data_IF_785294773288
#
_entry.id   IF_785294773288
#
_cell.length_a   1.000
_cell.length_b   1.000
_cell.length_c   1.000
_cell.angle_alpha   90.00
_cell.angle_beta   90.00
_cell.angle_gamma   90.00
#
_symmetry.space_group_name_H-M   'P 1'
#
loop_
_entity.id
_entity.type
_entity.pdbx_description
1 polymer ?
#
# COMPACT_ATOMS: atom_id res chain seq x y z
N UNK A 1 15.92 13.80 17.51
CA UNK A 1 14.41 14.97 16.52
C UNK A 1 15.82 15.65 15.57
N UNK A 2 16.61 16.69 15.96
CA UNK A 2 17.48 17.34 15.08
C UNK A 2 17.70 16.93 13.95
N UNK A 3 19.39 15.75 14.75
CA UNK A 3 19.41 14.80 14.01
C UNK A 3 19.41 13.72 12.62
N UNK A 4 18.19 13.06 13.08
CA UNK A 4 17.23 12.21 12.71
C UNK A 4 16.55 12.95 11.87
N UNK A 5 16.33 14.00 11.58
CA UNK A 5 15.98 14.88 10.45
C UNK A 5 16.71 15.40 9.79
N UNK A 6 18.18 15.19 10.29
CA UNK A 6 19.46 16.64 9.29
C UNK A 6 19.84 14.65 8.23
N UNK A 7 19.84 13.67 9.26
CA UNK A 7 20.33 12.06 8.16
C UNK A 7 18.81 11.98 7.21
N UNK A 8 17.73 12.49 7.80
CA UNK A 8 16.24 11.57 6.41
C UNK A 8 16.29 12.98 5.58
N UNK A 9 17.15 13.96 5.85
CA UNK A 9 17.40 15.23 4.74
C UNK A 9 18.67 14.63 3.83
N UNK A 10 19.78 14.16 4.44
CA UNK A 10 20.44 13.55 3.72
C UNK A 10 20.09 12.13 3.09
N UNK A 11 19.29 11.36 3.20
CA UNK A 11 19.04 10.06 2.69
C UNK A 11 18.33 10.32 1.32
N UNK A 12 17.76 11.24 1.61
CA UNK A 12 16.64 11.55 0.45
C UNK A 12 17.40 12.84 -0.79
N UNK A 13 18.77 13.30 -0.17
CA UNK A 13 19.65 14.18 -1.37
C UNK A 13 20.44 12.84 -1.93
N UNK A 14 20.74 11.85 -1.60
CA UNK A 14 21.36 11.07 -1.82
C UNK A 14 20.52 10.17 -2.86
N UNK A 15 19.26 9.67 -2.71
CA UNK A 15 18.47 9.53 -3.48
C UNK A 15 17.98 9.99 -4.43
N UNK A 16 17.73 10.86 -4.50
CA UNK A 16 17.63 11.84 -5.98
C UNK A 16 18.85 12.01 -6.85
N UNK A 17 19.68 12.28 -5.82
CA UNK A 17 20.99 12.53 -7.19
C UNK A 17 21.56 11.00 -7.56
N UNK A 18 21.40 9.76 -6.71
CA UNK A 18 21.42 8.63 -7.62
C UNK A 18 20.24 8.02 -8.51
N UNK A 19 18.95 8.62 -8.41
CA UNK A 19 17.91 8.02 -9.24
C UNK A 19 18.31 9.24 -10.51
N UNK A 20 18.01 10.65 -10.40
CA UNK A 20 18.81 11.60 -11.50
C UNK A 20 19.75 11.19 -12.30
N UNK A 21 20.59 10.22 -11.90
CA UNK A 21 22.03 9.79 -12.71
C UNK A 21 21.81 8.83 -13.61
N UNK A 22 20.78 7.65 -12.89
CA UNK A 22 20.31 6.79 -13.73
C UNK A 22 19.15 6.81 -14.38
N UNK A 23 18.04 7.43 -14.63
CA UNK A 23 17.24 7.87 -14.89
C UNK A 23 17.74 8.85 -16.48
N UNK A 24 18.92 9.86 -16.08
CA UNK A 24 19.38 10.20 -17.21
C UNK A 24 20.15 8.93 -18.41
N UNK A 25 20.67 7.84 -17.43
CA UNK A 25 21.10 6.71 -18.59
C UNK A 25 19.88 6.16 -19.00
N UNK A 26 19.03 5.57 -18.06
CA UNK A 26 17.73 4.68 -18.82
C UNK A 26 17.26 5.62 -19.80
N UNK A 27 17.07 6.83 -19.82
CA UNK A 27 16.54 7.46 -20.98
C UNK A 27 17.14 7.63 -22.15
N UNK A 28 18.37 7.38 -21.86
CA UNK A 28 19.51 7.19 -23.43
C UNK A 28 19.35 5.71 -23.99
N UNK A 29 18.68 4.77 -23.04
CA UNK A 29 19.05 3.44 -24.09
C UNK A 29 17.76 2.98 -24.25
N UNK A 30 16.47 3.78 -24.27
CA UNK A 30 15.10 4.00 -24.18
C UNK A 30 14.61 2.70 -23.41
N UNK A 31 14.58 2.21 -22.62
CA UNK A 31 14.17 1.51 -21.60
C UNK A 31 12.96 1.95 -20.70
N UNK A 32 11.69 2.07 -20.81
CA UNK A 32 10.57 2.70 -20.54
C UNK A 32 10.29 1.79 -19.32
N UNK A 33 10.40 0.40 -19.51
CA UNK A 33 9.95 -0.56 -18.27
C UNK A 33 10.78 -0.10 -16.74
N UNK A 34 12.16 0.02 -17.02
CA UNK A 34 12.87 0.61 -15.47
C UNK A 34 12.56 2.24 -15.70
N UNK A 35 12.68 3.09 -16.25
CA UNK A 35 12.40 4.62 -16.17
C UNK A 35 11.08 4.53 -15.34
N UNK A 36 9.90 3.81 -15.74
CA UNK A 36 8.90 3.80 -14.98
C UNK A 36 8.59 3.38 -13.29
N UNK A 37 10.07 1.77 -13.65
CA UNK A 37 9.98 1.40 -12.15
C UNK A 37 10.77 2.35 -10.91
N UNK A 38 12.14 3.05 -11.56
CA UNK A 38 13.01 4.13 -11.07
C UNK A 38 12.00 5.68 -10.61
N UNK A 39 11.12 5.90 -11.20
CA UNK A 39 9.98 6.85 -10.61
C UNK A 39 9.01 6.18 -10.42
N UNK A 40 8.88 5.40 -10.43
CA UNK A 40 7.76 4.61 -9.08
C UNK A 40 8.58 4.32 -7.76
N UNK A 41 9.26 3.64 -7.79
CA UNK A 41 10.12 3.85 -6.60
C UNK A 41 10.80 5.06 -5.79
N UNK A 42 10.80 6.18 -6.47
CA UNK A 42 10.73 7.48 -5.76
C UNK A 42 9.51 7.98 -5.70
N UNK A 43 9.06 8.15 -6.21
CA UNK A 43 7.77 8.39 -5.74
C UNK A 43 7.24 7.65 -4.42
N UNK A 44 7.54 6.39 -4.08
CA UNK A 44 7.40 5.72 -2.81
C UNK A 44 8.45 6.09 -1.39
N UNK A 45 9.69 6.67 -2.17
CA UNK A 45 10.55 6.95 -0.71
C UNK A 45 9.93 8.19 -0.81
N UNK A 46 9.45 9.23 -1.98
CA UNK A 46 9.09 10.64 -1.08
C UNK A 46 7.91 10.45 0.12
N UNK A 47 7.05 10.06 -0.43
CA UNK A 47 6.10 9.02 0.66
C UNK A 47 6.59 8.93 2.03
N UNK A 48 7.51 7.65 1.86
CA UNK A 48 8.10 7.61 3.23
C UNK A 48 8.74 8.73 4.19
N UNK A 49 9.31 9.91 3.53
CA UNK A 49 9.85 11.05 4.05
C UNK A 49 8.80 12.04 4.18
N UNK A 50 7.35 12.03 3.73
CA UNK A 50 6.25 12.98 4.19
C UNK A 50 6.50 13.98 3.14
N UNK A 51 7.31 14.21 2.22
CA UNK A 51 6.81 14.96 1.04
C UNK A 51 6.00 14.51 -0.26
N UNK A 52 4.66 14.25 0.27
CA UNK A 52 3.77 13.63 -0.69
C UNK A 52 3.62 14.61 -1.72
N UNK A 53 3.99 15.60 -2.09
CA UNK A 53 3.55 15.92 -3.40
C UNK A 53 5.19 15.98 -4.48
N UNK A 54 5.89 15.96 -4.06
CA UNK A 54 6.85 15.45 -4.88
C UNK A 54 6.88 13.94 -5.13
N UNK A 55 6.24 13.01 -3.85
CA UNK A 55 5.76 11.65 -4.67
C UNK A 55 4.73 11.30 -6.03
N UNK A 56 3.81 12.35 -5.63
CA UNK A 56 2.85 12.40 -6.85
C UNK A 56 3.59 13.06 -8.01
N UNK A 57 4.81 13.60 -8.51
CA UNK A 57 5.24 13.75 -9.42
C UNK A 57 5.90 12.54 -9.83
N UNK A 58 6.71 11.87 -9.13
CA UNK A 58 7.49 10.48 -9.81
C UNK A 58 6.17 9.67 -9.94
N UNK A 59 5.08 9.40 -9.07
CA UNK A 59 4.26 8.20 -9.02
C UNK A 59 3.31 8.63 -10.52
N UNK A 60 3.10 9.57 -11.03
CA UNK A 60 2.63 10.02 -12.28
C UNK A 60 2.93 9.93 -13.22
N UNK A 61 4.31 9.99 -13.39
CA UNK A 61 5.02 9.66 -14.20
C UNK A 61 5.10 8.44 -14.61
N UNK A 62 5.58 7.58 -13.43
CA UNK A 62 5.55 6.06 -13.81
C UNK A 62 4.22 5.85 -14.07
N UNK A 63 2.87 6.38 -14.06
CA UNK A 63 1.52 5.67 -14.20
C UNK A 63 1.49 6.21 -15.82
N UNK A 64 1.93 7.58 -16.43
CA UNK A 64 1.54 7.46 -17.86
C UNK A 64 2.38 6.52 -18.32
N UNK A 65 3.60 6.42 -18.24
CA UNK A 65 4.83 5.57 -19.19
C UNK A 65 4.52 4.35 -18.96
N UNK A 66 3.98 3.52 -17.43
CA UNK A 66 3.04 2.45 -17.31
C UNK A 66 1.59 1.71 -18.66
N UNK A 67 1.10 3.40 -18.44
CA UNK A 67 0.06 2.93 -19.40
C UNK A 67 0.10 3.31 -20.79
N UNK A 68 1.28 3.42 -20.79
CA UNK A 68 1.66 3.86 -22.63
C UNK A 68 2.58 2.60 -22.57
N UNK A 69 3.43 1.89 -22.19
CA UNK A 69 4.03 0.43 -22.38
C UNK A 69 2.65 -0.92 -22.12
N UNK A 70 1.67 -0.69 -21.39
CA UNK A 70 0.96 -1.56 -20.89
C UNK A 70 1.59 -2.60 -20.12
N UNK A 71 2.43 -1.94 -19.15
CA UNK A 71 3.02 -2.66 -17.43
C UNK A 71 2.00 -3.18 -16.88
N UNK A 72 2.44 -4.34 -16.91
CA UNK A 72 1.52 -4.71 -16.16
C UNK A 72 1.50 -4.33 -14.51
N UNK A 73 2.66 -4.23 -13.81
CA UNK A 73 2.77 -2.87 -12.62
C UNK A 73 2.36 -1.87 -12.62
N UNK A 74 1.21 -1.25 -13.79
CA UNK A 74 0.59 -0.20 -13.53
C UNK A 74 -0.39 -0.25 -12.13
N UNK A 75 -0.78 -1.28 -11.54
CA UNK A 75 -1.67 -1.31 -10.26
C UNK A 75 -0.71 -0.87 -9.15
N UNK A 76 0.80 -1.70 -9.33
CA UNK A 76 1.58 -1.02 -7.80
C UNK A 76 1.44 0.52 -7.96
N UNK A 77 1.64 0.94 -8.85
CA UNK A 77 1.38 2.66 -8.89
C UNK A 77 0.52 3.30 -8.49
N UNK A 78 -0.87 2.89 -8.77
CA UNK A 78 -1.99 3.05 -8.41
C UNK A 78 -2.15 3.04 -7.14
N UNK A 79 -1.81 1.92 -6.36
CA UNK A 79 -1.62 1.61 -4.89
C UNK A 79 -0.84 2.79 -4.30
N UNK A 80 -0.03 2.79 -5.00
CA UNK A 80 0.76 3.84 -4.39
C UNK A 80 0.26 5.43 -4.30
N UNK A 81 -0.07 6.04 -5.54
CA UNK A 81 -1.18 6.97 -5.12
C UNK A 81 -2.00 6.80 -4.05
N UNK A 82 -3.11 6.01 -3.96
CA UNK A 82 -4.07 5.57 -3.15
C UNK A 82 -3.53 5.96 -1.96
N UNK A 83 -2.26 5.20 -1.74
CA UNK A 83 -1.98 5.68 -0.17
C UNK A 83 -0.96 6.99 0.12
N UNK A 84 -1.22 7.90 -0.90
CA UNK A 84 -0.64 9.36 -0.69
C UNK A 84 -1.97 10.35 -0.21
N UNK A 85 -2.99 9.69 -1.10
CA UNK A 85 -4.26 10.34 -0.80
C UNK A 85 -4.87 9.71 0.39
N UNK A 86 -5.27 9.07 0.66
CA UNK A 86 -4.88 8.42 1.99
C UNK A 86 -4.15 9.28 3.01
N UNK A 87 -3.08 9.12 3.22
CA UNK A 87 -2.47 9.73 3.98
C UNK A 87 -2.46 11.66 4.00
N UNK A 88 -2.76 12.25 2.84
CA UNK A 88 -3.69 13.47 2.76
C UNK A 88 -5.13 13.20 3.11
N UNK A 89 -5.79 12.51 3.99
CA UNK A 89 -6.95 12.21 4.38
C UNK A 89 -8.14 12.94 2.89
N UNK A 90 -7.55 12.65 1.41
CA UNK A 90 -8.36 12.77 0.34
C UNK A 90 -9.34 11.79 0.16
N UNK A 91 -10.56 11.71 1.10
CA UNK A 91 -11.00 10.73 0.38
C UNK A 91 -11.63 10.60 -1.09
N UNK A 92 -11.95 11.42 -1.71
CA UNK A 92 -12.46 12.11 -2.48
C UNK A 92 -11.20 11.26 -3.97
N UNK A 93 -10.51 11.84 -3.70
CA UNK A 93 -9.47 11.26 -5.07
C UNK A 93 -8.91 9.74 -4.45
N UNK A 94 -9.38 9.77 -3.23
CA UNK A 94 -8.46 8.06 -3.13
C UNK A 94 -9.59 6.96 -3.33
N UNK A 95 -11.28 7.59 -3.45
CA UNK A 95 -11.91 6.53 -4.22
C UNK A 95 -11.38 6.50 -6.06
N UNK A 96 -11.51 7.54 -6.06
CA UNK A 96 -10.96 7.16 -7.91
C UNK A 96 -9.81 6.48 -7.40
N UNK A 97 -9.08 6.43 -7.06
CA UNK A 97 -7.54 5.70 -7.14
C UNK A 97 -8.04 4.58 -6.62
N UNK A 98 -9.44 3.73 -6.11
CA UNK A 98 -9.38 2.58 -5.85
C UNK A 98 -10.43 1.89 -7.02
N UNK A 99 -11.02 3.05 -7.87
CA UNK A 99 -11.42 2.68 -9.16
C UNK A 99 -10.67 1.97 -9.72
N UNK A 100 -9.65 3.14 -10.28
CA UNK A 100 -8.31 3.19 -11.10
C UNK A 100 -8.22 1.51 -11.02
N UNK A 101 -6.97 1.36 -9.52
CA UNK A 101 -6.86 0.05 -9.37
C UNK A 101 -7.73 -1.08 -9.45
N UNK A 102 -8.64 -0.98 -9.11
CA UNK A 102 -9.69 -2.34 -9.70
C UNK A 102 -10.04 -2.53 -10.88
N UNK A 103 -9.75 -1.18 -12.06
CA UNK A 103 -10.02 -1.87 -13.19
C UNK A 103 -8.47 -2.03 -13.71
N UNK A 104 -7.28 -1.84 -13.17
CA UNK A 104 -6.23 -2.54 -13.35
C UNK A 104 -5.70 -3.62 -13.04
N UNK A 105 -6.44 -4.55 -11.98
CA UNK A 105 -6.45 -5.98 -11.62
C UNK A 105 -6.50 -6.87 -12.73
N UNK A 106 -5.40 -7.32 -12.90
CA UNK A 106 -5.78 -8.99 -13.91
C UNK A 106 -6.53 -9.96 -13.37
N UNK A 107 -7.16 -11.03 -14.08
CA UNK A 107 -8.18 -12.01 -13.29
C UNK A 107 -6.66 -12.90 -12.71
N UNK A 108 -6.75 -13.26 -11.56
CA UNK A 108 -5.57 -14.22 -10.64
C UNK A 108 -4.39 -13.27 -10.27
N UNK A 109 -4.66 -11.99 -10.12
CA UNK A 109 -3.85 -11.06 -9.31
C UNK A 109 -4.50 -10.79 -7.86
N UNK A 110 -4.30 -11.87 -7.03
CA UNK A 110 -4.73 -11.89 -5.61
C UNK A 110 -4.21 -11.30 -4.90
N UNK A 111 -2.44 -10.86 -5.57
CA UNK A 111 -2.26 -9.90 -4.49
C UNK A 111 -2.51 -8.80 -4.53
N UNK A 112 -2.96 -8.24 -5.67
CA UNK A 112 -3.15 -6.49 -5.40
C UNK A 112 -4.78 -6.78 -5.32
N UNK A 113 -5.67 -7.65 -5.50
CA UNK A 113 -7.11 -7.97 -4.84
C UNK A 113 -6.94 -7.42 -3.50
N UNK A 114 -6.12 -8.56 -2.77
CA UNK A 114 -5.64 -7.97 -1.36
C UNK A 114 -5.41 -6.70 -0.85
N UNK A 115 -4.54 -6.11 -1.42
CA UNK A 115 -4.10 -4.59 -1.30
C UNK A 115 -5.07 -3.78 -1.22
N UNK A 116 -6.00 -4.46 -2.54
CA UNK A 116 -7.23 -3.56 -2.97
C UNK A 116 -8.16 -3.08 -1.99
N UNK A 117 -8.37 -4.16 -1.15
CA UNK A 117 -9.63 -4.17 -0.26
C UNK A 117 -8.83 -3.88 1.22
N UNK A 118 -7.57 -3.88 1.84
CA UNK A 118 -7.02 -3.18 2.54
C UNK A 118 -6.91 -1.65 2.62
N UNK A 119 -6.85 -1.26 0.97
CA UNK A 119 -6.85 0.30 0.77
C UNK A 119 -8.27 0.87 0.81
N UNK A 120 -9.34 0.18 0.22
CA UNK A 120 -11.12 0.46 0.19
C UNK A 120 -11.14 0.54 2.15
N UNK A 121 -10.92 -0.56 2.82
CA UNK A 121 -11.14 -0.92 4.70
C UNK A 121 -10.45 0.56 5.20
N UNK A 122 -9.50 1.24 4.76
CA UNK A 122 -8.62 2.40 4.98
C UNK A 122 -9.57 3.86 4.50
N UNK A 123 -9.94 3.60 3.42
CA UNK A 123 -10.65 4.45 2.94
C UNK A 123 -12.26 4.61 3.30
N UNK A 124 -12.96 4.07 3.76
CA UNK A 124 -14.57 3.58 4.36
C UNK A 124 -13.82 3.82 5.68
N UNK A 125 -12.57 3.75 6.78
CA UNK A 125 -13.19 4.28 7.73
C UNK A 125 -12.55 5.53 8.00
N UNK A 126 -11.57 6.37 6.68
CA UNK A 126 -11.92 7.68 6.88
C UNK A 126 -13.03 8.52 6.79
N UNK A 127 -14.12 8.20 5.79
CA UNK A 127 -15.30 8.36 5.46
C UNK A 127 -15.96 8.34 6.48
N UNK A 128 -15.78 7.44 7.81
CA UNK A 128 -16.91 7.53 8.76
C UNK A 128 -17.59 6.37 8.33
N UNK A 129 -17.51 5.56 6.97
CA UNK A 129 -18.60 4.31 6.54
C UNK A 129 -18.59 2.97 7.06
N UNK A 130 -18.25 2.87 8.68
CA UNK A 130 -17.87 1.92 9.59
C UNK A 130 -18.34 0.97 9.17
N UNK A 131 -19.89 0.55 8.89
CA UNK A 131 -20.33 -0.60 8.43
C UNK A 131 -19.79 -1.38 7.05
N UNK A 132 -19.40 -0.18 5.89
CA UNK A 132 -18.96 -0.81 4.96
C UNK A 132 -17.22 -1.04 5.14
N UNK A 133 -16.30 -0.92 6.53
CA UNK A 133 -15.17 -0.81 6.40
C UNK A 133 -14.97 -2.33 6.86
N UNK A 134 -15.87 -2.39 8.06
CA UNK A 134 -16.33 -3.98 8.86
C UNK A 134 -16.77 -5.02 7.60
N UNK A 135 -17.52 -4.60 6.62
CA UNK A 135 -17.67 -5.76 5.66
C UNK A 135 -16.57 -5.59 4.93
N UNK A 136 -16.14 -4.71 4.29
CA UNK A 136 -14.71 -5.03 3.49
C UNK A 136 -13.66 -6.06 3.66
N UNK A 137 -13.37 -5.85 5.29
CA UNK A 137 -12.17 -6.26 5.82
C UNK A 137 -12.75 -7.93 6.28
N UNK A 138 -13.75 -7.90 5.99
CA UNK A 138 -14.56 -9.37 6.66
C UNK A 138 -13.89 -10.20 5.33
N UNK A 139 -14.79 -9.46 3.93
CA UNK A 139 -14.01 -9.97 2.80
C UNK A 139 -12.74 -10.20 2.62
N UNK A 140 -12.46 -9.26 2.65
CA UNK A 140 -10.60 -9.90 3.00
C UNK A 140 -10.15 -10.77 3.17
N UNK A 141 -10.08 -10.73 4.64
CA UNK A 141 -10.06 -12.14 5.46
C UNK A 141 -10.53 -13.57 4.94
N UNK A 142 -12.06 -13.51 4.81
CA UNK A 142 -12.20 -14.71 3.74
C UNK A 142 -11.73 -14.98 2.89
N UNK A 143 -11.24 -14.20 2.32
CA UNK A 143 -10.52 -14.53 0.91
C UNK A 143 -9.07 -15.10 0.85
N UNK A 144 -8.68 -14.25 2.02
CA UNK A 144 -7.31 -14.95 2.43
C UNK A 144 -7.28 -16.12 3.00
N UNK A 145 -7.77 -16.51 3.72
CA UNK A 145 -8.08 -17.44 3.95
C UNK A 145 -8.29 -18.87 3.30
N UNK A 146 -9.37 -18.39 2.17
CA UNK A 146 -9.91 -19.25 1.28
C UNK A 146 -8.56 -19.61 0.48
N UNK A 147 -7.72 -18.92 0.17
CA UNK A 147 -6.66 -18.91 -0.44
C UNK A 147 -4.97 -20.15 -0.10
N UNK A 148 -5.46 -19.96 1.39
CA UNK A 148 -4.28 -20.55 2.75
C UNK A 148 -2.94 -19.50 2.90
N UNK A 149 -3.47 -18.22 2.41
CA UNK A 149 -2.32 -16.80 2.52
C UNK A 149 -2.04 -16.90 4.10
N UNK A 150 -1.41 -17.90 4.66
CA UNK A 150 -1.17 -17.49 6.32
C UNK A 150 -0.74 -16.22 7.29
N UNK A 151 0.08 -15.95 6.33
CA UNK A 151 0.87 -14.50 6.21
C UNK A 151 -0.17 -13.28 6.18
N UNK A 152 -0.79 -12.96 5.78
CA UNK A 152 -2.02 -12.24 5.02
C UNK A 152 -3.34 -12.19 6.17
N UNK A 153 -3.30 -13.45 6.22
CA UNK A 153 -4.42 -14.03 6.96
C UNK A 153 -4.16 -13.23 8.28
N UNK A 154 -3.21 -13.56 9.08
CA UNK A 154 -2.74 -13.17 10.35
C UNK A 154 -2.50 -11.57 10.17
N UNK A 155 -2.22 -10.90 9.61
CA UNK A 155 -2.21 -9.51 8.72
C UNK A 155 -3.22 -8.91 9.31
N UNK A 156 -4.66 -9.30 8.49
CA UNK A 156 -5.60 -9.02 8.65
C UNK A 156 -6.34 -9.46 9.78
N UNK A 157 -6.28 -10.42 10.20
CA UNK A 157 -6.39 -10.77 11.55
C UNK A 157 -6.73 -9.27 12.35
N UNK A 158 -5.45 -9.07 12.56
CA UNK A 158 -4.99 -8.10 13.62
C UNK A 158 -5.44 -6.80 13.38
N UNK A 159 -5.66 -6.45 11.73
CA UNK A 159 -6.34 -5.33 11.39
C UNK A 159 -7.57 -4.96 12.33
N UNK A 160 -8.15 -6.42 11.70
CA UNK A 160 -10.07 -6.21 11.90
C UNK A 160 -10.06 -6.30 13.88
N UNK A 161 -9.01 -7.23 14.21
CA UNK A 161 -8.51 -6.97 15.69
C UNK A 161 -8.12 -5.45 16.53
N UNK A 162 -7.53 -4.62 15.71
CA UNK A 162 -7.75 -3.24 16.14
C UNK A 162 -8.77 -2.18 15.97
N UNK A 163 -9.56 -2.68 14.48
CA UNK A 163 -11.04 -2.44 14.56
C UNK A 163 -11.63 -2.44 15.36
N UNK A 164 -12.42 -3.35 16.47
CA UNK A 164 -12.93 -4.31 17.00
C UNK A 164 -12.76 -2.89 18.52
N UNK A 165 -11.36 -3.10 19.16
CA UNK A 165 -10.95 -2.31 19.76
C UNK A 165 -11.52 -0.63 20.00
N UNK A 166 -11.53 0.00 18.61
CA UNK A 166 -11.97 0.98 18.20
C UNK A 166 -13.33 1.10 18.20
N UNK A 167 -14.08 0.21 17.77
CA UNK A 167 -15.71 0.18 18.09
C UNK A 167 -15.98 -0.26 19.27
N UNK A 168 -15.38 -0.13 20.47
CA UNK A 168 -15.88 -0.92 22.07
C UNK A 168 -16.29 -2.88 22.03
N UNK A 169 -15.77 -3.06 20.71
CA UNK A 169 -16.44 -4.63 20.99
C UNK A 169 -14.89 -5.68 21.05
N UNK A 170 -14.99 -5.49 22.29
CA UNK A 170 -13.89 -6.23 22.68
C UNK A 170 -13.56 -7.82 23.01
N UNK A 171 -14.69 -8.87 22.85
CA UNK A 171 -14.68 -10.23 22.72
C UNK A 171 -14.39 -10.81 21.45
N UNK A 172 -14.64 -9.85 20.37
CA UNK A 172 -14.73 -9.85 18.79
C UNK A 172 -12.59 -9.07 18.74
N UNK A 173 -12.56 -8.31 18.92
CA UNK A 173 -10.84 -8.15 18.72
C UNK A 173 -10.09 -9.05 19.61
N UNK A 174 -10.29 -9.57 20.80
CA UNK A 174 -9.54 -10.45 21.49
C UNK A 174 -9.66 -12.09 20.58
N UNK A 175 -10.27 -12.31 20.09
CA UNK A 175 -10.66 -13.61 18.88
C UNK A 175 -9.71 -13.10 17.83
N UNK A 176 -9.92 -12.39 16.77
CA UNK A 176 -9.42 -11.67 15.98
C UNK A 176 -7.69 -11.89 16.05
N UNK A 177 -7.58 -10.67 17.17
CA UNK A 177 -5.81 -10.72 17.68
C UNK A 177 -5.66 -12.03 18.27
N UNK A 178 -5.69 -12.91 18.78
CA UNK A 178 -5.08 -13.95 19.46
C UNK A 178 -5.57 -14.62 17.84
N UNK A 179 -6.28 -15.24 16.65
CA UNK A 179 -6.03 -15.46 15.98
C UNK A 179 -4.41 -15.16 14.59
N UNK A 180 -4.79 -13.79 14.54
CA UNK A 180 -3.35 -13.52 14.26
C UNK A 180 -2.22 -13.87 14.85
N UNK A 181 -1.97 -13.87 15.94
CA UNK A 181 -0.70 -14.07 17.08
C UNK A 181 -0.49 -15.42 17.10
N UNK A 182 -1.73 -16.39 16.96
CA UNK A 182 -1.41 -17.73 16.78
C UNK A 182 -0.47 -18.27 15.76
N UNK A 183 -1.20 -17.38 14.22
CA UNK A 183 -0.59 -17.77 13.02
C UNK A 183 0.94 -17.02 12.47
N UNK A 184 1.04 -16.41 13.26
CA UNK A 184 2.42 -15.51 13.53
C UNK A 184 3.57 -16.21 14.11
N UNK A 185 2.51 -16.87 15.30
CA UNK A 185 3.22 -18.17 15.78
C UNK A 185 4.10 -19.96 15.30
N UNK A 186 2.90 -19.83 14.65
CA UNK A 186 3.32 -21.00 13.74
C UNK A 186 4.16 -20.53 11.90
N UNK A 187 4.16 -19.28 11.88
CA UNK A 187 5.00 -19.17 10.77
C UNK A 187 6.77 -18.52 11.60
N UNK A 188 6.84 -18.73 12.66
CA UNK A 188 7.65 -18.53 13.02
C UNK A 188 8.47 -17.24 13.37
N UNK A 189 7.56 -16.27 13.24
CA UNK A 189 7.66 -15.09 12.71
C UNK A 189 7.99 -14.68 14.01
N UNK A 190 6.82 -14.65 15.03
CA UNK A 190 6.95 -14.44 16.48
C UNK A 190 7.77 -15.32 17.23
N UNK A 191 8.25 -15.34 18.09
CA UNK A 191 8.65 -16.05 19.43
C UNK A 191 8.02 -16.70 20.30
N UNK A 192 7.70 -17.77 20.62
CA UNK A 192 7.03 -18.31 21.69
C UNK A 192 7.79 -17.70 23.17
N UNK A 193 7.11 -16.77 23.85
CA UNK A 193 7.27 -16.61 24.92
C UNK A 193 7.39 -17.61 25.92
#
# INVERSE_FOLDING_TARGET
>A
MIAEEYNKKGDINNAIKYSKKTLALFNEINDDIYVAEIENNLGKLFCEFENIEESFIHLNKAKELRKTIQDSRLTETLISICENYIKLKDVVNSKKALEEIMESIKDGDHKSLVEYYILKYRVDMLQGDIREAESTILTALNFVKNMDYKKETAEIAIMLGKFYIDSGREGEAAQYLNCGVEIFKELGILKQS
#
